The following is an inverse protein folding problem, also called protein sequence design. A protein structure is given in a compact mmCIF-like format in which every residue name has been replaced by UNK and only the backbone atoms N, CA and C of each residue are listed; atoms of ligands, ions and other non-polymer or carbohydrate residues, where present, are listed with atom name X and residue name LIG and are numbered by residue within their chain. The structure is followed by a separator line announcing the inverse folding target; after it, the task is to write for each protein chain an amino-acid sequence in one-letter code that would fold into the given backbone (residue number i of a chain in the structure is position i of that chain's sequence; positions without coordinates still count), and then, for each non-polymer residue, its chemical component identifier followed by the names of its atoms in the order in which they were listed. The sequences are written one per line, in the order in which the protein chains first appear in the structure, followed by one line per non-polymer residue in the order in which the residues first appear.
data_IF_465467458034
#
_entry.id   IF_465467458034
#
_cell.length_a   1.000
_cell.length_b   1.000
_cell.length_c   1.000
_cell.angle_alpha   90.00
_cell.angle_beta   90.00
_cell.angle_gamma   90.00
#
_symmetry.space_group_name_H-M   'P 1'
#
loop_
_entity.id
_entity.type
_entity.pdbx_description
1 polymer ?
#
# COMPACT_ATOMS: atom_id res chain seq x y z
N UNK A 1 -17.30 0.05 12.51
CA UNK A 1 -17.19 -0.19 11.16
C UNK A 1 -16.12 0.33 10.49
N UNK A 2 -15.88 -0.65 9.95
CA UNK A 2 -14.24 0.08 8.70
C UNK A 2 -14.63 1.56 8.20
N UNK A 3 -13.92 2.51 7.75
CA UNK A 3 -14.22 3.34 6.94
C UNK A 3 -12.70 3.39 5.55
N UNK A 4 -13.15 3.21 4.78
CA UNK A 4 -12.47 3.23 3.07
C UNK A 4 -11.84 4.00 2.73
N UNK A 5 -10.47 5.07 2.37
CA UNK A 5 -9.99 6.02 1.92
C UNK A 5 -10.03 5.66 0.71
N UNK A 6 -9.76 6.50 -0.46
CA UNK A 6 -8.62 6.56 -1.67
C UNK A 6 -7.83 7.82 -1.99
N UNK A 7 -6.68 7.50 -2.04
CA UNK A 7 -5.12 8.88 -2.08
C UNK A 7 -5.48 8.23 -3.74
N UNK A 8 -5.43 8.78 -4.56
CA UNK A 8 -4.70 8.92 -6.08
C UNK A 8 -4.67 10.03 -6.52
N UNK A 9 -3.58 9.63 -7.69
CA UNK A 9 -3.64 11.01 -8.37
C UNK A 9 -2.07 10.44 -9.62
N UNK A 10 -1.45 10.76 -10.23
CA UNK A 10 -0.30 10.63 -11.26
C UNK A 10 0.79 10.09 -10.91
N UNK A 11 1.22 9.25 -11.81
CA UNK A 11 2.51 8.90 -10.87
C UNK A 11 3.56 9.95 -11.06
N UNK A 12 4.49 9.86 -9.60
CA UNK A 12 5.21 11.13 -9.08
C UNK A 12 4.92 12.55 -8.93
N UNK A 13 3.42 12.41 -8.67
CA UNK A 13 2.47 13.79 -8.04
C UNK A 13 2.47 14.00 -6.95
N UNK A 14 3.87 13.12 -6.16
CA UNK A 14 4.23 13.25 -4.91
C UNK A 14 3.41 13.27 -3.65
N UNK A 15 2.49 12.24 -4.03
CA UNK A 15 1.50 11.47 -3.24
C UNK A 15 2.34 10.78 -1.98
N UNK A 16 3.31 9.69 -2.55
CA UNK A 16 3.30 9.25 -1.23
C UNK A 16 4.75 10.26 -0.07
N UNK A 17 5.27 11.04 -0.64
CA UNK A 17 6.04 12.36 0.20
C UNK A 17 4.78 13.13 0.79
N UNK A 18 3.84 13.41 0.38
CA UNK A 18 2.53 14.55 1.09
C UNK A 18 2.35 13.18 2.47
N UNK A 19 2.23 11.61 1.84
CA UNK A 19 1.23 10.80 3.00
C UNK A 19 2.24 10.19 3.67
N UNK A 20 3.84 10.65 3.41
CA UNK A 20 4.73 9.83 4.69
C UNK A 20 4.51 11.50 5.35
N UNK A 21 4.49 12.79 5.23
CA UNK A 21 4.38 13.91 6.15
C UNK A 21 3.26 13.88 6.64
N UNK A 22 2.21 13.61 6.34
CA UNK A 22 1.10 13.39 7.04
C UNK A 22 0.79 12.30 8.45
N UNK A 23 1.25 11.32 7.53
CA UNK A 23 1.80 10.20 8.93
C UNK A 23 2.70 10.35 10.41
N UNK A 24 4.16 11.30 9.31
CA UNK A 24 5.10 11.32 10.55
C UNK A 24 4.60 12.66 11.68
N UNK A 25 2.90 12.92 11.23
CA UNK A 25 2.55 14.16 12.35
C UNK A 25 1.00 13.30 13.12
N UNK A 26 0.78 12.35 12.56
CA UNK A 26 -0.63 11.74 12.83
C UNK A 26 -0.25 10.21 13.81
N UNK A 27 -0.92 10.45 15.13
CA UNK A 27 -0.65 8.92 16.17
C UNK A 27 -1.55 7.65 15.23
N UNK A 28 -0.97 6.63 15.55
CA UNK A 28 -1.32 5.23 15.30
C UNK A 28 -1.78 4.95 13.55
N UNK A 29 -0.84 6.05 13.25
CA UNK A 29 -0.68 5.25 11.53
C UNK A 29 0.16 4.01 11.60
N UNK A 30 -0.57 2.99 11.33
CA UNK A 30 0.37 1.74 10.76
C UNK A 30 0.12 1.67 9.19
N UNK A 31 0.86 0.45 8.34
CA UNK A 31 1.48 -0.26 7.41
C UNK A 31 2.31 0.27 6.73
N UNK A 32 1.97 0.21 5.19
CA UNK A 32 3.24 0.51 4.15
C UNK A 32 2.90 1.94 3.76
N UNK A 33 3.94 2.10 2.99
CA UNK A 33 4.57 3.50 1.87
C UNK A 33 5.51 2.46 1.15
N UNK A 34 5.27 3.36 0.05
CA UNK A 34 6.24 2.70 -0.80
C UNK A 34 6.72 4.50 -1.68
N UNK A 35 7.92 4.77 -0.98
CA UNK A 35 8.49 6.11 -1.16
C UNK A 35 9.60 5.48 -2.64
N UNK A 36 9.58 6.35 -3.62
CA UNK A 36 10.82 6.51 -4.56
C UNK A 36 11.67 7.38 -3.94
N UNK A 37 13.25 6.98 -3.40
CA UNK A 37 14.35 7.78 -2.78
C UNK A 37 15.51 7.42 -3.98
N UNK A 38 15.85 8.45 -4.48
CA UNK A 38 17.09 8.77 -5.19
C UNK A 38 16.57 7.64 -6.64
N UNK A 39 15.41 7.61 -7.51
CA UNK A 39 14.54 6.87 -8.39
C UNK A 39 14.78 5.38 -7.58
N UNK A 40 15.11 4.78 -6.34
CA UNK A 40 14.85 3.91 -6.71
C UNK A 40 13.44 3.41 -5.39
N UNK A 41 12.90 2.48 -5.72
CA UNK A 41 11.90 1.78 -5.08
C UNK A 41 12.01 1.31 -3.50
N UNK A 42 11.19 1.60 -2.51
CA UNK A 42 11.03 0.86 -1.07
C UNK A 42 9.67 0.81 -0.83
N UNK A 43 9.52 -0.31 -0.03
CA UNK A 43 8.78 -0.17 1.12
C UNK A 43 8.95 0.23 2.10
N UNK A 44 8.36 0.73 3.32
CA UNK A 44 8.74 1.39 4.24
C UNK A 44 7.54 1.01 5.37
N UNK A 45 7.75 0.51 6.53
CA UNK A 45 6.85 0.44 7.59
C UNK A 45 6.65 1.89 8.48
N UNK A 46 5.51 2.29 8.25
CA UNK A 46 4.92 3.90 8.62
C UNK A 46 5.13 3.69 10.37
N UNK A 47 5.02 2.46 10.93
CA UNK A 47 5.08 2.45 12.55
C UNK A 47 6.78 2.08 13.11
N UNK A 48 7.61 2.04 12.26
CA UNK A 48 8.79 2.09 12.87
C UNK A 48 9.55 2.56 11.88
N UNK A 49 9.61 3.30 10.71
CA UNK A 49 10.40 3.65 9.50
C UNK A 49 11.22 2.69 9.11
N UNK A 50 11.10 1.65 9.17
CA UNK A 50 12.27 0.57 8.44
C UNK A 50 11.62 0.44 7.25
N UNK A 51 12.58 0.36 6.23
CA UNK A 51 12.45 0.52 4.65
C UNK A 51 13.20 -0.53 3.95
N UNK A 52 13.01 -1.34 3.30
CA UNK A 52 13.62 -1.92 2.27
C UNK A 52 13.59 -2.09 0.67
N UNK A 53 14.78 -1.89 -0.11
CA UNK A 53 14.68 -1.86 -1.27
C UNK A 53 14.05 -2.65 -1.98
N UNK A 54 13.07 -2.27 -2.89
CA UNK A 54 11.96 -3.30 -3.36
C UNK A 54 12.65 -3.53 -4.91
N UNK A 55 12.98 -2.64 -5.72
CA UNK A 55 13.64 -3.03 -7.06
C UNK A 55 14.88 -3.96 -6.60
N UNK A 56 14.89 -4.67 -7.79
CA UNK A 56 16.88 -5.47 -7.58
C UNK A 56 17.08 -5.50 -8.77
N UNK A 57 18.33 -5.36 -9.30
CA UNK A 57 18.85 -6.08 -10.31
C UNK A 57 19.22 -7.30 -10.45
N UNK A 58 19.14 -8.16 -9.09
CA UNK A 58 19.38 -9.67 -9.18
C UNK A 58 18.53 -10.38 -10.15
N UNK A 59 18.54 -11.28 -10.83
CA UNK A 59 17.78 -12.30 -11.31
C UNK A 59 17.80 -13.16 -10.38
N UNK A 60 16.73 -13.42 -10.38
CA UNK A 60 15.76 -15.00 -8.89
C UNK A 60 14.77 -15.46 -9.45
N UNK A 61 14.51 -16.62 -9.40
CA UNK A 61 13.26 -17.18 -9.90
C UNK A 61 11.83 -16.94 -9.22
N UNK A 62 12.24 -16.19 -7.90
CA UNK A 62 11.22 -15.49 -7.20
C UNK A 62 11.18 -14.42 -7.80
N UNK A 63 11.82 -13.35 -8.06
CA UNK A 63 11.54 -12.47 -8.35
C UNK A 63 10.13 -11.69 -9.59
N UNK A 64 9.71 -10.27 -9.70
CA UNK A 64 8.64 -10.17 -9.74
C UNK A 64 9.02 -9.18 -11.11
N UNK A 65 8.93 -9.44 -12.66
CA UNK A 65 9.10 -8.55 -13.50
C UNK A 65 7.98 -7.72 -14.06
N UNK A 66 7.69 -6.47 -13.87
CA UNK A 66 6.89 -5.88 -14.86
C UNK A 66 7.25 -4.31 -15.34
N UNK A 67 7.10 -4.70 -16.85
CA UNK A 67 7.94 -3.79 -17.81
C UNK A 67 9.28 -4.15 -17.78
N UNK A 68 9.82 -2.86 -17.09
CA UNK A 68 11.27 -2.44 -16.69
C UNK A 68 12.04 -2.92 -15.73
N UNK A 69 11.21 -3.20 -14.74
CA UNK A 69 11.57 -3.37 -13.18
C UNK A 69 11.38 -4.94 -12.41
N UNK A 70 12.23 -5.30 -11.91
CA UNK A 70 12.14 -6.20 -11.83
C UNK A 70 12.23 -6.04 -10.51
N UNK A 71 11.20 -6.42 -9.29
CA UNK A 71 10.83 -6.51 -7.63
C UNK A 71 10.83 -7.57 -7.10
N UNK A 72 11.49 -7.60 -5.83
CA UNK A 72 11.98 -8.68 -4.93
C UNK A 72 10.49 -9.26 -4.46
N UNK A 73 10.27 -10.64 -4.42
CA UNK A 73 9.05 -10.85 -4.25
C UNK A 73 9.63 -10.86 -2.14
N UNK A 74 10.56 -11.27 -1.86
CA UNK A 74 10.90 -11.15 -0.32
C UNK A 74 10.48 -9.92 -0.06
N UNK A 75 10.54 -8.74 -0.19
CA UNK A 75 10.46 -7.54 -0.05
C UNK A 75 8.94 -7.74 0.25
N UNK A 76 8.45 -7.80 -1.13
CA UNK A 76 7.12 -8.18 -0.79
C UNK A 76 6.47 -8.93 0.21
N UNK A 77 6.66 -10.16 0.41
CA UNK A 77 6.70 -10.90 1.61
C UNK A 77 6.87 -10.24 2.93
N UNK A 78 7.62 -9.52 3.23
CA UNK A 78 8.22 -8.36 4.50
C UNK A 78 7.13 -7.58 4.82
N UNK A 79 6.78 -7.06 3.54
CA UNK A 79 5.33 -5.44 3.29
C UNK A 79 4.06 -6.80 3.86
N UNK A 80 4.10 -7.80 3.36
CA UNK A 80 2.59 -8.44 3.84
C UNK A 80 3.11 -8.77 5.12
N UNK A 81 3.44 -9.22 5.79
CA UNK A 81 3.73 -9.25 7.21
C UNK A 81 3.15 -8.05 8.25
N UNK A 82 3.95 -6.85 7.06
CA UNK A 82 4.23 -5.95 8.22
C UNK A 82 2.48 -5.12 8.55
N UNK A 83 1.62 -5.45 7.26
CA UNK A 83 0.21 -5.54 6.89
C UNK A 83 -0.56 -6.17 8.17
N UNK A 84 0.05 -7.22 8.20
CA UNK A 84 -1.26 -8.72 8.78
C UNK A 84 -0.49 -8.33 10.06
N UNK A 85 0.47 -7.97 10.74
CA UNK A 85 1.06 -7.44 12.24
C UNK A 85 0.61 -6.23 12.65
N UNK A 86 0.41 -5.23 11.03
CA UNK A 86 -0.51 -3.88 11.47
C UNK A 86 -1.48 -4.06 11.92
N UNK A 87 -2.44 -5.13 11.56
CA UNK A 87 -3.84 -4.87 12.16
C UNK A 87 -3.98 -5.35 13.29
N UNK A 88 -2.93 -6.11 14.09
CA UNK A 88 -3.14 -6.72 15.49
C UNK A 88 -2.47 -5.68 16.36
N UNK A 89 -2.11 -4.81 15.92
CA UNK A 89 -1.96 -3.36 16.66
C UNK A 89 -2.96 -2.39 17.46
N UNK A 90 -4.21 -2.72 16.29
CA UNK A 90 -5.18 -1.90 17.04
C UNK A 90 -5.31 -0.44 16.09
N UNK A 91 -4.64 -0.17 15.38
CA UNK A 91 -4.12 1.30 14.20
C UNK A 91 -5.69 2.18 14.39
N UNK A 92 -5.38 2.89 14.32
CA UNK A 92 -6.44 4.20 13.91
C UNK A 92 -6.68 4.38 12.31
N UNK A 93 -5.38 4.08 12.10
CA UNK A 93 -5.04 4.46 10.21
C UNK A 93 -4.45 3.39 10.13
N UNK A 94 -4.51 2.23 8.80
CA UNK A 94 -3.83 1.42 8.05
C UNK A 94 -3.24 1.76 6.83
N UNK A 95 -2.48 2.13 6.37
CA UNK A 95 -1.87 3.32 4.87
C UNK A 95 -1.83 1.45 4.34
N UNK A 96 -2.04 1.45 2.84
CA UNK A 96 -1.79 0.59 2.16
C UNK A 96 -1.06 1.22 0.78
N UNK A 97 0.13 1.68 0.54
CA UNK A 97 0.55 2.26 -0.67
C UNK A 97 0.89 1.37 -2.10
N UNK A 98 1.01 1.88 -3.09
CA UNK A 98 1.02 1.05 -4.54
C UNK A 98 -0.03 -0.34 -4.71
N UNK A 99 -1.08 0.08 -4.26
CA UNK A 99 -2.29 -0.79 -5.35
C UNK A 99 -2.77 -0.51 -6.89
N UNK A 100 -1.88 -1.31 -7.36
CA UNK A 100 -2.12 -1.27 -8.65
C UNK A 100 -2.03 -2.97 -9.49
N UNK A 101 -1.61 -2.97 -10.36
CA UNK A 101 -1.54 -3.94 -11.34
C UNK A 101 -1.20 -4.99 -10.59
N UNK A 102 0.36 -5.46 -9.93
CA UNK A 102 0.17 -6.56 -9.15
C UNK A 102 -1.25 -6.90 -8.27
N UNK A 103 -1.12 -6.07 -7.39
CA UNK A 103 -2.17 -6.47 -6.24
C UNK A 103 -3.93 -6.80 -7.04
N UNK A 104 -4.47 -6.39 -8.45
CA UNK A 104 -5.32 -6.74 -9.67
C UNK A 104 -4.77 -8.45 -10.33
N UNK A 105 -3.70 -8.69 -9.79
CA UNK A 105 -3.29 -9.93 -10.51
C UNK A 105 -2.93 -10.76 -9.24
N UNK A 106 -3.40 -10.31 -8.09
CA UNK A 106 -3.36 -11.31 -6.63
C UNK A 106 -1.61 -11.44 -6.42
N UNK A 107 -0.70 -10.52 -6.90
CA UNK A 107 0.89 -10.46 -6.22
C UNK A 107 1.09 -9.34 -5.56
N UNK A 108 2.16 -9.03 -5.39
CA UNK A 108 3.14 -8.02 -4.92
C UNK A 108 2.20 -7.86 -3.12
N UNK A 109 1.13 -7.08 -2.51
CA UNK A 109 0.75 -7.11 -0.95
C UNK A 109 -0.37 -7.68 -0.92
N UNK A 110 -0.86 -8.62 -1.82
CA UNK A 110 -1.68 -9.76 -1.96
C UNK A 110 -1.08 -10.81 -1.16
N UNK A 111 -1.83 -11.57 -0.36
CA UNK A 111 -2.89 -11.65 -0.18
C UNK A 111 -3.42 -10.60 1.34
N UNK A 112 -2.12 -9.98 1.48
CA UNK A 112 -2.67 -9.03 2.84
C UNK A 112 -3.42 -7.83 2.96
N UNK A 113 -3.53 -7.45 1.58
CA UNK A 113 -4.53 -6.22 1.23
C UNK A 113 -6.36 -6.80 1.44
N UNK A 114 -6.40 -8.01 0.52
CA UNK A 114 -7.67 -8.43 0.77
C UNK A 114 -7.97 -9.11 2.06
N UNK A 115 -7.19 -9.51 2.97
CA UNK A 115 -7.11 -9.85 4.01
C UNK A 115 -7.38 -8.02 5.16
N UNK A 116 -6.76 -7.26 4.93
CA UNK A 116 -7.19 -6.07 5.77
C UNK A 116 -8.30 -5.33 5.19
N UNK A 117 -8.94 -5.32 3.91
CA UNK A 117 -10.19 -5.12 3.41
C UNK A 117 -11.31 -6.03 4.03
N UNK A 118 -10.89 -7.42 4.38
CA UNK A 118 -11.97 -7.86 4.99
C UNK A 118 -11.97 -7.92 6.50
N UNK A 119 -11.36 -7.09 6.96
CA UNK A 119 -11.20 -7.18 8.42
C UNK A 119 -12.83 -6.36 9.16
N UNK A 120 -12.97 -6.54 9.95
CA UNK A 120 -14.24 -6.24 10.82
C UNK A 120 -14.27 -5.26 11.89
N UNK A 121 -12.55 -4.99 12.11
CA UNK A 121 -12.11 -4.12 12.76
C UNK A 121 -12.65 -2.80 12.66
N UNK A 122 -12.62 -2.23 13.71
CA UNK A 122 -13.09 -0.36 13.46
C UNK A 122 -11.76 0.39 13.04
N UNK A 123 -11.01 0.51 12.21
CA UNK A 123 -10.17 1.34 11.50
C UNK A 123 -10.26 2.02 10.11
N UNK A 124 -9.79 3.28 10.14
CA UNK A 124 -9.85 3.63 9.12
C UNK A 124 -8.06 3.56 7.51
N UNK A 125 -9.39 3.10 6.63
CA UNK A 125 -7.86 2.31 5.77
C UNK A 125 -7.65 3.32 4.75
N UNK A 126 -6.44 3.46 3.99
CA UNK A 126 -6.16 4.59 3.55
C UNK A 126 -5.45 2.99 2.55
N UNK A 127 -5.92 3.52 1.06
CA UNK A 127 -5.44 2.66 -0.56
C UNK A 127 -4.88 3.41 -1.23
N UNK A 128 -3.62 4.08 -1.48
CA UNK A 128 -3.51 4.84 -2.35
C UNK A 128 -3.11 3.69 -3.53
N UNK A 129 -4.29 4.29 -4.03
CA UNK A 129 -4.31 3.68 -6.09
C UNK A 129 -3.28 4.80 -7.02
N UNK A 130 -3.22 4.20 -8.28
CA UNK A 130 -2.92 4.76 -9.56
C UNK A 130 -4.00 5.26 -10.48
N UNK A 131 -4.28 6.41 -10.55
CA UNK A 131 -5.36 7.40 -10.81
C UNK A 131 -6.10 6.29 -11.83
N UNK A 132 -5.48 5.59 -12.99
CA UNK A 132 -5.91 5.15 -13.73
C UNK A 132 -6.36 3.73 -13.34
N UNK A 133 -6.34 3.00 -12.33
CA UNK A 133 -6.59 1.87 -11.90
C UNK A 133 -7.65 2.08 -10.75
N UNK A 134 -8.13 3.33 -10.33
CA UNK A 134 -9.10 3.20 -9.26
C UNK A 134 -9.96 2.42 -9.83
N UNK A 135 -10.94 2.58 -10.60
CA UNK A 135 -12.10 1.95 -10.99
C UNK A 135 -11.83 0.30 -10.97
N UNK A 136 -11.02 -0.14 -11.54
CA UNK A 136 -10.34 -1.53 -11.44
C UNK A 136 -10.27 -1.84 -9.95
N UNK A 137 -9.98 -1.08 -9.29
CA UNK A 137 -9.36 -1.67 -7.99
C UNK A 137 -10.82 -1.39 -7.21
N UNK A 138 -11.45 -0.73 -7.39
CA UNK A 138 -12.91 -0.59 -6.75
C UNK A 138 -13.41 -1.56 -7.15
N UNK A 139 -13.61 -2.14 -8.33
CA UNK A 139 -14.09 -3.28 -8.67
C UNK A 139 -13.39 -4.82 -8.34
N UNK A 140 -12.02 -4.70 -7.89
CA UNK A 140 -11.91 -5.92 -7.72
C UNK A 140 -12.02 -6.46 -6.21
N UNK A 141 -11.95 -5.73 -5.27
CA UNK A 141 -11.72 -5.61 -3.85
C UNK A 141 -13.83 -5.75 -3.86
N UNK A 142 -14.54 -5.35 -4.67
CA UNK A 142 -16.12 -5.01 -4.25
C UNK A 142 -16.75 -3.69 -3.12
N UNK A 143 -15.31 -3.03 -3.31
CA UNK A 143 -15.76 -1.41 -2.82
C UNK A 143 -16.90 -1.24 -3.28
N UNK A 144 -17.50 -0.15 -1.83
CA UNK A 144 -18.89 0.34 -2.47
C UNK A 144 -18.90 1.56 -2.33
N UNK A 145 -18.20 1.99 -3.90
CA UNK A 145 -18.28 3.73 -4.16
C UNK A 145 -19.05 4.60 -3.50
N UNK A 146 -20.08 4.00 -2.65
CA UNK A 146 -21.02 5.07 -2.00
C UNK A 146 -20.42 5.43 -0.53
N UNK A 147 -19.35 4.43 -0.14
CA UNK A 147 -18.94 4.63 1.19
C UNK A 147 -17.47 5.00 1.23
N UNK A 148 -17.08 4.99 -0.15
CA UNK A 148 -15.65 5.16 -0.38
C UNK A 148 -15.28 6.75 -0.04
N UNK A 149 -14.62 6.95 0.46
CA UNK A 149 -14.35 8.81 1.01
C UNK A 149 -12.97 9.32 0.19
N UNK A 150 -12.82 10.47 -0.23
CA UNK A 150 -11.43 10.41 -1.05
C UNK A 150 -10.42 11.31 -0.02
N UNK A 151 -9.52 10.89 0.13
CA UNK A 151 -7.98 11.06 0.95
C UNK A 151 -7.50 12.30 0.66
N UNK A 152 -7.28 13.46 0.98
CA UNK A 152 -6.43 14.81 0.91
C UNK A 152 -5.27 14.78 1.82
N UNK A 153 -4.24 14.80 1.32
CA UNK A 153 -2.58 15.27 2.14
C UNK A 153 -2.60 16.50 2.15
#
# INVERSE_FOLDING_TARGET
MKEVYILSGAVHSGKTTALLKWAAHTKGVYGIAAPVINGIRYLQNLNNSEKHQLETDHDSDDNIAIGNYLFSEEIFKWGRDVLLDSLDKNPEWLVIDEIGLLELSGRGLEPAVTKALKTERKIKIILVIRQELVAEVIKYYGLDRQLIKEFRV
#
